data_IF_905456169180
#
_entry.id   IF_905456169180
#
_cell.length_a   1.000
_cell.length_b   1.000
_cell.length_c   1.000
_cell.angle_alpha   90.00
_cell.angle_beta   90.00
_cell.angle_gamma   90.00
#
_symmetry.space_group_name_H-M   'P 1'
#
loop_
_entity.id
_entity.type
_entity.pdbx_description
1 polymer ?
#
# COMPACT_ATOMS: atom_id res chain seq x y z
N UNK A 1 -47.88 15.65 -4.95
CA UNK A 1 -46.42 15.87 -6.07
C UNK A 1 -45.15 16.29 -5.20
N UNK A 2 -44.52 15.79 -4.14
CA UNK A 2 -43.44 15.90 -3.68
C UNK A 2 -42.46 14.74 -2.76
N UNK A 3 -42.89 13.52 -3.73
CA UNK A 3 -41.82 12.38 -3.31
C UNK A 3 -40.62 12.39 -4.39
N UNK A 4 -40.92 12.78 -5.59
CA UNK A 4 -39.47 12.64 -6.42
C UNK A 4 -38.66 13.70 -6.43
N UNK A 5 -38.57 14.70 -5.52
CA UNK A 5 -37.28 15.40 -5.33
C UNK A 5 -36.10 14.67 -4.29
N UNK A 6 -36.76 14.05 -3.26
CA UNK A 6 -36.14 13.84 -2.49
C UNK A 6 -35.59 12.61 -2.71
N UNK A 7 -35.74 11.20 -3.79
CA UNK A 7 -34.61 10.36 -4.45
C UNK A 7 -33.72 10.91 -4.98
N UNK A 8 -33.71 12.04 -5.95
CA UNK A 8 -32.87 12.78 -6.31
C UNK A 8 -31.71 13.25 -5.84
N UNK A 9 -31.94 14.13 -4.14
CA UNK A 9 -30.99 14.37 -3.69
C UNK A 9 -30.01 13.19 -2.89
N UNK A 10 -30.80 11.82 -2.46
CA UNK A 10 -30.69 10.72 -2.19
C UNK A 10 -29.36 10.38 -3.03
N UNK A 11 -29.74 10.12 -4.02
CA UNK A 11 -29.00 9.75 -5.27
C UNK A 11 -27.69 10.28 -5.31
N UNK A 12 -27.64 11.82 -5.13
CA UNK A 12 -26.51 13.10 -5.34
C UNK A 12 -26.25 12.27 -4.19
N UNK A 13 -26.17 12.64 -2.88
CA UNK A 13 -25.51 12.15 -1.38
C UNK A 13 -25.16 11.00 -2.17
N UNK A 14 -25.41 9.49 -2.62
CA UNK A 14 -24.53 8.33 -2.84
C UNK A 14 -23.56 8.86 -3.72
N UNK A 15 -24.00 9.34 -4.60
CA UNK A 15 -22.46 10.02 -5.62
C UNK A 15 -21.31 10.36 -5.28
N UNK A 16 -21.66 11.63 -4.29
CA UNK A 16 -20.16 12.24 -3.94
C UNK A 16 -20.08 11.30 -2.45
N UNK A 17 -20.73 10.37 -1.90
CA UNK A 17 -20.24 9.61 -1.19
C UNK A 17 -18.66 8.56 -1.51
N UNK A 18 -19.91 7.51 -2.95
CA UNK A 18 -18.78 7.33 -3.83
C UNK A 18 -17.66 7.68 -4.18
N UNK A 19 -17.87 8.98 -4.94
CA UNK A 19 -16.95 9.60 -4.76
C UNK A 19 -15.77 9.73 -3.99
N UNK A 20 -16.23 10.07 -2.72
CA UNK A 20 -14.88 10.60 -1.38
C UNK A 20 -14.76 9.09 -1.62
N UNK A 21 -15.17 8.16 -1.00
CA UNK A 21 -14.64 6.70 -0.50
C UNK A 21 -13.78 6.16 -1.74
N UNK A 22 -13.87 6.44 -3.08
CA UNK A 22 -12.46 5.96 -4.06
C UNK A 22 -11.34 6.61 -4.21
N UNK A 23 -11.81 8.40 -3.87
CA UNK A 23 -10.73 9.13 -3.46
C UNK A 23 -9.94 8.74 -2.28
N UNK A 24 -10.46 8.49 -0.89
CA UNK A 24 -10.38 8.18 0.23
C UNK A 24 -9.16 6.86 -0.10
N UNK A 25 -9.77 5.98 -0.71
CA UNK A 25 -9.37 4.31 -0.98
C UNK A 25 -7.80 4.16 -1.89
N UNK A 26 -8.01 5.49 -2.85
CA UNK A 26 -6.68 5.68 -3.44
C UNK A 26 -5.70 6.18 -2.52
N UNK A 27 -6.22 7.24 -1.74
CA UNK A 27 -5.28 8.16 -1.01
C UNK A 27 -4.26 7.30 0.08
N UNK A 28 -4.98 5.70 0.55
CA UNK A 28 -4.78 4.69 1.41
C UNK A 28 -3.97 3.81 1.15
N UNK A 29 -4.66 3.71 0.45
CA UNK A 29 -3.00 2.71 -0.38
C UNK A 29 -1.84 2.86 -0.82
N UNK A 30 -2.02 4.29 -1.38
CA UNK A 30 -0.31 4.74 -1.40
C UNK A 30 0.21 4.45 0.06
N UNK A 31 -0.93 4.74 1.07
CA UNK A 31 -0.19 4.40 2.86
C UNK A 31 0.11 3.16 3.22
N UNK A 32 -0.26 1.91 2.42
CA UNK A 32 0.03 0.76 2.48
C UNK A 32 1.77 1.29 1.83
N UNK A 33 2.38 0.73 2.46
CA UNK A 33 3.68 1.02 2.03
C UNK A 33 3.92 -0.43 0.92
N UNK A 34 3.96 0.30 -1.00
CA UNK A 34 4.35 -1.01 -1.48
C UNK A 34 5.37 -1.33 -0.93
N UNK A 35 5.38 -2.59 -0.30
CA UNK A 35 6.40 -4.17 -0.15
C UNK A 35 5.92 -4.37 -1.46
N UNK A 36 6.56 -3.79 -2.33
CA UNK A 36 6.48 -4.58 -3.63
C UNK A 36 7.35 -6.18 -2.78
N UNK A 37 6.27 -6.88 -3.65
CA UNK A 37 7.09 -8.11 -2.94
C UNK A 37 7.99 -8.88 -3.77
N UNK A 38 8.85 -8.82 -2.93
CA UNK A 38 9.93 -9.32 -3.87
C UNK A 38 10.10 -11.00 -3.58
N UNK A 39 10.97 -12.36 -4.73
CA UNK A 39 11.02 -13.25 -4.73
C UNK A 39 12.66 -13.19 -4.17
N UNK A 40 13.23 -12.13 -4.34
CA UNK A 40 14.59 -12.30 -4.53
C UNK A 40 15.13 -11.07 -3.56
N UNK A 41 16.66 -11.81 -2.62
CA UNK A 41 17.14 -10.33 -2.37
C UNK A 41 17.45 -9.13 -2.96
N UNK A 42 17.92 -9.68 -4.61
CA UNK A 42 18.45 -8.34 -5.30
C UNK A 42 16.95 -7.87 -5.60
N UNK A 43 16.16 -8.07 -5.65
CA UNK A 43 14.92 -7.33 -5.97
C UNK A 43 15.07 -5.92 -4.79
N UNK A 44 15.90 -6.06 -3.78
CA UNK A 44 15.39 -5.15 -2.72
C UNK A 44 16.34 -4.12 -3.35
N UNK A 45 16.10 -2.31 -3.07
CA UNK A 45 17.22 -1.77 -3.35
C UNK A 45 18.40 -1.69 -2.09
N UNK A 46 19.92 -1.87 -2.96
CA UNK A 46 20.48 -1.82 -2.43
C UNK A 46 20.81 -0.93 -0.93
N UNK A 47 20.14 0.40 -1.35
CA UNK A 47 20.21 1.78 -0.27
C UNK A 47 19.01 2.03 0.48
N UNK A 48 18.38 0.89 0.99
CA UNK A 48 17.22 0.31 2.15
C UNK A 48 17.60 0.74 3.58
N UNK A 49 18.87 0.26 3.89
CA UNK A 49 19.34 -0.15 4.94
C UNK A 49 20.21 0.42 5.35
N UNK A 50 20.84 1.07 6.68
CA UNK A 50 21.50 1.85 7.30
C UNK A 50 23.00 0.89 7.04
N UNK A 51 24.19 1.45 7.11
CA UNK A 51 25.55 1.31 7.32
C UNK A 51 25.44 0.03 7.76
N UNK A 52 26.23 -1.47 7.66
CA UNK A 52 25.80 -2.68 8.43
C UNK A 52 24.41 -3.42 8.48
N UNK A 53 23.69 -2.95 7.72
CA UNK A 53 22.56 -3.95 7.08
C UNK A 53 22.52 -4.22 5.53
N UNK A 54 22.20 -5.49 5.34
CA UNK A 54 21.97 -5.53 3.93
C UNK A 54 20.42 -6.13 3.83
N UNK A 55 19.35 -5.43 2.43
CA UNK A 55 18.41 -5.72 2.01
C UNK A 55 18.06 -7.37 1.88
N UNK A 56 17.25 -7.97 2.40
CA UNK A 56 16.84 -9.15 2.17
C UNK A 56 15.49 -9.53 1.93
N UNK A 57 15.13 -10.04 1.00
CA UNK A 57 13.81 -10.68 0.99
C UNK A 57 13.29 -11.50 1.66
N UNK A 58 12.21 -11.32 2.71
CA UNK A 58 11.85 -12.11 3.61
C UNK A 58 10.32 -12.12 4.03
N UNK A 59 9.37 -13.09 3.67
CA UNK A 59 8.28 -13.32 3.80
C UNK A 59 7.51 -12.21 2.77
N UNK A 60 7.76 -12.11 1.20
CA UNK A 60 7.40 -11.18 0.12
C UNK A 60 7.79 -9.55 0.48
N UNK A 61 8.71 -9.22 1.34
CA UNK A 61 8.77 -8.28 2.13
C UNK A 61 10.72 -8.10 2.46
N UNK A 62 10.52 -6.95 1.63
CA UNK A 62 11.95 -6.48 1.77
C UNK A 62 12.34 -5.73 3.28
N UNK A 63 13.55 -6.34 3.99
CA UNK A 63 13.86 -6.44 5.56
C UNK A 63 15.30 -6.47 5.40
N UNK A 64 15.70 -5.45 6.33
CA UNK A 64 16.80 -5.28 7.07
C UNK A 64 17.42 -6.10 7.77
N UNK A 65 18.54 -7.58 7.02
CA UNK A 65 19.06 -8.07 7.90
C UNK A 65 20.37 -8.36 8.62
N UNK A 66 21.38 -8.47 9.47
CA UNK A 66 22.36 -8.46 9.75
C UNK A 66 23.11 -10.00 9.30
N UNK A 67 22.96 -10.26 7.91
CA UNK A 67 23.60 -11.79 7.80
C UNK A 67 25.37 -11.19 7.98
N UNK A 68 26.21 -11.62 9.21
CA UNK A 68 26.92 -12.40 8.91
C UNK A 68 26.57 -13.51 8.17
N UNK A 69 27.44 -13.95 6.98
CA UNK A 69 27.75 -15.10 6.50
C UNK A 69 27.57 -16.28 7.44
N UNK A 70 26.19 -16.76 7.19
CA UNK A 70 26.05 -18.48 7.56
C UNK A 70 25.92 -18.99 5.80
N UNK A 71 27.37 -19.77 6.08
CA UNK A 71 28.02 -20.56 4.79
C UNK A 71 27.19 -21.67 5.59
N UNK A 72 26.19 -22.08 5.48
CA UNK A 72 25.92 -23.61 4.88
C UNK A 72 25.63 -24.10 3.07
#
# INVERSE_FOLDING_TARGET
>A
MQKEKSMARILYFFFAFLIFVSLFMVATNESIPEVLPCLFSNECPPDLCPIDLFPKCINLSCQCSAEFYNID
#
